data_IF_280198159243
#
_entry.id   IF_280198159243
#
_cell.length_a   1.000
_cell.length_b   1.000
_cell.length_c   1.000
_cell.angle_alpha   90.00
_cell.angle_beta   90.00
_cell.angle_gamma   90.00
#
_symmetry.space_group_name_H-M   'P 1'
#
loop_
_entity.id
_entity.type
_entity.pdbx_description
1 polymer ?
#
# COMPACT_ATOMS: atom_id res chain seq x y z
N UNK A 1 -6.87 35.69 -13.09
CA UNK A 1 -7.74 35.55 -13.39
C UNK A 1 -7.18 34.62 -14.77
N UNK A 2 -6.58 35.05 -15.88
CA UNK A 2 -6.03 33.92 -16.83
C UNK A 2 -5.58 32.50 -16.85
N UNK A 3 -4.72 32.51 -15.67
CA UNK A 3 -4.06 31.25 -15.42
C UNK A 3 -5.63 29.98 -14.49
N UNK A 4 -6.34 30.93 -14.02
CA UNK A 4 -7.89 30.03 -13.49
C UNK A 4 -8.72 29.55 -14.30
N UNK A 5 -8.61 30.35 -15.38
CA UNK A 5 -9.11 30.35 -16.90
C UNK A 5 -8.84 29.21 -18.01
N UNK A 6 -7.53 29.40 -17.64
CA UNK A 6 -6.96 28.12 -18.58
C UNK A 6 -6.38 26.43 -17.98
N UNK A 7 -6.70 26.86 -16.55
CA UNK A 7 -7.01 25.34 -15.28
C UNK A 7 -8.46 25.04 -15.71
N UNK A 8 -9.67 26.01 -15.17
CA UNK A 8 -10.92 25.71 -15.60
C UNK A 8 -11.37 24.86 -17.58
N UNK A 9 -10.72 25.55 -18.61
CA UNK A 9 -10.47 25.15 -19.66
C UNK A 9 -9.96 23.56 -19.87
N UNK A 10 -8.89 23.14 -19.25
CA UNK A 10 -8.17 21.99 -19.22
C UNK A 10 -9.25 21.51 -18.45
N UNK A 11 -9.98 21.76 -17.34
CA UNK A 11 -10.63 20.80 -16.41
C UNK A 11 -11.75 20.56 -18.00
N UNK A 12 -12.52 21.47 -18.41
CA UNK A 12 -13.54 21.28 -19.36
C UNK A 12 -13.44 20.35 -20.48
N UNK A 13 -12.38 19.97 -20.87
CA UNK A 13 -11.66 19.53 -22.30
C UNK A 13 -11.62 17.78 -22.06
N UNK A 14 -11.36 17.46 -20.61
CA UNK A 14 -11.99 16.82 -19.80
C UNK A 14 -13.07 15.22 -19.47
N UNK A 15 -13.93 16.33 -19.98
CA UNK A 15 -15.33 16.46 -19.27
C UNK A 15 -16.13 15.65 -20.41
N UNK A 16 -15.84 15.05 -21.88
CA UNK A 16 -16.41 14.38 -22.45
C UNK A 16 -15.65 13.17 -22.50
N UNK A 17 -16.44 11.98 -21.93
CA UNK A 17 -16.66 10.35 -22.39
C UNK A 17 -15.20 9.84 -22.92
N UNK A 18 -14.16 9.84 -22.06
CA UNK A 18 -13.04 9.05 -22.20
C UNK A 18 -13.29 7.50 -21.11
N UNK A 19 -12.93 6.25 -21.21
CA UNK A 19 -13.35 5.47 -20.61
C UNK A 19 -12.47 5.29 -19.42
N UNK A 20 -11.05 6.07 -19.35
CA UNK A 20 -10.31 6.18 -19.58
C UNK A 20 -9.38 7.64 -19.30
N UNK A 21 -9.69 8.48 -18.16
CA UNK A 21 -9.29 9.96 -18.03
C UNK A 21 -7.48 9.90 -17.37
N UNK A 22 -6.91 9.98 -18.05
CA UNK A 22 -5.20 9.54 -17.90
C UNK A 22 -4.88 10.87 -16.96
N UNK A 23 -5.77 11.98 -17.15
CA UNK A 23 -4.73 13.28 -16.63
C UNK A 23 -5.58 12.71 -14.56
N UNK A 24 -6.42 12.26 -14.80
CA UNK A 24 -6.83 12.03 -13.22
C UNK A 24 -5.87 11.16 -12.53
N UNK A 25 -5.73 9.87 -13.69
CA UNK A 25 -4.84 8.69 -13.17
C UNK A 25 -3.44 9.21 -12.46
N UNK A 26 -2.65 9.94 -13.56
CA UNK A 26 -1.37 10.61 -13.33
C UNK A 26 -1.56 11.67 -12.38
N UNK A 27 -2.62 12.42 -11.96
CA UNK A 27 -2.71 13.07 -10.77
C UNK A 27 -2.55 12.48 -9.26
N UNK A 28 -3.17 11.23 -8.98
CA UNK A 28 -3.35 10.74 -8.12
C UNK A 28 -1.87 9.75 -7.88
N UNK A 29 -0.94 9.17 -8.96
CA UNK A 29 0.09 8.22 -8.97
C UNK A 29 1.08 9.42 -8.82
N UNK A 30 1.11 10.41 -9.17
CA UNK A 30 2.18 11.75 -8.81
C UNK A 30 2.08 12.33 -7.34
N UNK A 31 0.89 12.22 -7.05
CA UNK A 31 0.52 13.16 -5.70
C UNK A 31 1.21 11.81 -4.67
N UNK A 32 0.61 10.60 -4.67
CA UNK A 32 1.44 9.10 -4.10
C UNK A 32 2.94 9.27 -4.21
N UNK A 33 3.73 9.35 -5.08
CA UNK A 33 4.63 9.46 -5.55
C UNK A 33 5.62 10.78 -4.76
N UNK A 34 4.76 11.48 -5.16
CA UNK A 34 5.40 12.99 -4.16
C UNK A 34 5.79 13.19 -2.88
N UNK A 35 4.35 12.38 -2.16
CA UNK A 35 4.53 11.95 -1.06
C UNK A 35 5.23 11.13 -0.30
N UNK A 36 5.63 10.11 -1.27
CA UNK A 36 6.60 9.23 -0.88
C UNK A 36 8.18 9.42 -0.57
N UNK A 37 8.45 10.24 -1.42
CA UNK A 37 10.33 10.89 -2.06
C UNK A 37 9.71 12.18 -1.10
N UNK A 38 8.87 12.39 -0.51
CA UNK A 38 9.19 13.63 0.77
C UNK A 38 9.38 13.31 1.63
N UNK A 39 8.69 12.05 2.26
CA UNK A 39 8.98 11.43 3.48
C UNK A 39 9.93 10.34 3.53
N UNK A 40 11.29 10.89 3.50
CA UNK A 40 12.63 10.20 3.76
C UNK A 40 12.54 9.12 5.09
N UNK A 41 12.17 9.37 5.74
CA UNK A 41 11.81 8.48 6.72
C UNK A 41 11.22 7.02 6.33
N UNK A 42 10.12 7.49 5.85
CA UNK A 42 9.30 5.95 5.47
C UNK A 42 10.09 5.68 4.28
N UNK A 43 11.18 5.85 3.28
CA UNK A 43 12.11 5.24 2.40
C UNK A 43 13.37 4.67 3.00
N UNK A 44 13.55 5.05 4.81
CA UNK A 44 14.98 4.54 4.96
C UNK A 44 14.14 2.93 6.11
N UNK A 45 13.05 3.58 6.77
CA UNK A 45 12.58 2.82 7.91
C UNK A 45 11.76 1.53 6.63
N UNK A 46 11.44 1.57 5.56
CA UNK A 46 10.98 0.60 4.61
C UNK A 46 11.92 -0.06 3.83
N UNK A 47 12.93 0.53 3.47
CA UNK A 47 13.98 -0.77 3.22
C UNK A 47 15.01 -1.14 4.33
N UNK A 48 14.98 -0.87 5.68
CA UNK A 48 15.71 -1.06 7.09
C UNK A 48 15.41 -2.82 7.11
N UNK A 49 14.35 -2.85 7.32
CA UNK A 49 13.91 -4.31 8.07
C UNK A 49 14.55 -5.59 6.79
N UNK A 50 14.16 -5.46 5.04
CA UNK A 50 14.70 -6.12 4.44
C UNK A 50 16.33 -6.11 4.16
N UNK A 51 16.98 -4.97 4.57
CA UNK A 51 17.81 -4.85 4.26
C UNK A 51 19.13 -5.47 5.45
N UNK A 52 18.32 -5.98 6.71
CA UNK A 52 18.45 -6.35 7.82
C UNK A 52 18.58 -8.03 7.51
N UNK A 53 17.00 -8.28 7.07
CA UNK A 53 17.25 -10.05 6.74
C UNK A 53 18.24 -10.28 5.36
N UNK A 54 19.31 -9.50 4.36
CA UNK A 54 19.58 -9.40 3.30
C UNK A 54 21.31 -9.60 4.18
N UNK A 55 21.52 -8.99 5.00
CA UNK A 55 23.06 -8.56 5.70
C UNK A 55 23.16 -10.30 6.59
N UNK A 56 21.99 -10.60 7.48
CA UNK A 56 22.06 -11.77 8.38
C UNK A 56 21.28 -12.99 8.55
N UNK A 57 20.52 -13.29 7.53
CA UNK A 57 19.68 -14.62 6.77
C UNK A 57 20.52 -15.19 5.38
N UNK A 58 20.80 -14.38 4.89
CA UNK A 58 21.70 -14.98 3.69
C UNK A 58 23.34 -15.91 4.21
N UNK A 59 23.94 -15.27 4.86
CA UNK A 59 25.25 -16.01 5.12
C UNK A 59 24.79 -17.29 6.04
N UNK A 60 24.25 -16.79 7.06
CA UNK A 60 23.48 -17.66 8.27
C UNK A 60 23.06 -19.01 6.93
N UNK A 61 22.13 -18.76 6.17
CA UNK A 61 22.03 -20.39 5.65
C UNK A 61 22.87 -20.52 4.48
N UNK A 62 23.92 -19.92 4.13
CA UNK A 62 25.14 -20.04 3.10
C UNK A 62 25.93 -21.21 3.38
N UNK A 63 26.24 -20.47 5.01
CA UNK A 63 27.01 -21.25 5.77
C UNK A 63 26.24 -22.72 6.33
N UNK A 64 25.00 -22.57 6.37
CA UNK A 64 24.40 -24.26 6.57
C UNK A 64 24.62 -25.68 5.93
N UNK A 65 24.65 -25.07 4.53
CA UNK A 65 24.62 -25.66 3.68
C UNK A 65 26.11 -26.35 2.46
N UNK A 66 27.23 -25.56 2.96
CA UNK A 66 28.31 -24.99 2.74
C UNK A 66 28.32 -24.91 1.14
N UNK A 67 27.46 -25.45 0.69
CA UNK A 67 27.21 -24.98 -0.84
C UNK A 67 26.75 -23.33 -0.97
N UNK A 68 26.81 -22.15 -0.67
CA UNK A 68 26.01 -20.97 -0.99
C UNK A 68 25.00 -20.90 -2.10
N UNK A 69 24.63 -21.76 -2.54
CA UNK A 69 23.03 -22.04 -3.08
C UNK A 69 22.24 -21.75 -2.31
N UNK A 70 22.04 -21.96 -1.17
CA UNK A 70 21.15 -22.00 -0.26
C UNK A 70 20.65 -20.24 0.32
N UNK A 71 22.18 -19.63 0.54
CA UNK A 71 22.55 -17.90 0.34
C UNK A 71 21.91 -17.38 -0.53
N UNK A 72 22.02 -17.75 -1.74
CA UNK A 72 21.39 -17.28 -3.29
C UNK A 72 19.70 -17.31 -3.41
N UNK A 73 19.50 -18.34 -3.21
CA UNK A 73 17.82 -18.91 -2.44
C UNK A 73 17.25 -17.72 -2.01
N UNK A 74 18.21 -17.64 -0.57
CA UNK A 74 17.33 -16.62 0.33
C UNK A 74 17.42 -15.22 -0.02
N UNK A 75 18.76 -15.20 -1.05
CA UNK A 75 18.76 -13.21 -1.71
C UNK A 75 17.65 -12.95 -2.52
N UNK A 76 17.31 -14.35 -3.20
CA UNK A 76 15.92 -14.03 -4.19
C UNK A 76 14.95 -13.80 -3.23
N UNK A 77 14.44 -14.90 -2.22
CA UNK A 77 13.52 -14.57 -0.91
C UNK A 77 13.42 -13.19 -0.37
N UNK A 78 14.46 -12.77 -0.34
CA UNK A 78 13.82 -11.70 0.36
C UNK A 78 13.63 -10.13 -0.54
N UNK A 79 14.41 -10.53 -1.64
CA UNK A 79 13.54 -9.64 -2.91
C UNK A 79 12.36 -9.88 -2.97
N UNK A 80 11.54 -10.91 -2.90
CA UNK A 80 10.17 -11.46 -2.84
C UNK A 80 9.60 -10.96 -2.42
N UNK A 81 10.17 -11.26 -0.28
CA UNK A 81 9.26 -10.44 0.25
C UNK A 81 9.19 -8.90 0.41
N UNK A 82 9.91 -8.19 0.16
CA UNK A 82 10.30 -6.83 -0.42
C UNK A 82 9.26 -6.95 -0.76
N UNK A 83 9.00 -7.13 -2.41
CA UNK A 83 7.67 -7.10 -2.87
C UNK A 83 5.83 -7.12 -2.71
N UNK A 84 5.97 -8.14 -1.81
CA UNK A 84 4.72 -8.57 -1.79
C UNK A 84 4.88 -7.74 -0.20
N UNK A 85 5.42 -7.32 0.52
CA UNK A 85 5.47 -6.60 1.52
C UNK A 85 4.74 -4.79 1.33
N UNK A 86 5.82 -4.32 0.43
CA UNK A 86 5.66 -3.33 0.12
C UNK A 86 4.56 -2.88 -0.91
N UNK A 87 3.90 -4.18 -1.59
CA UNK A 87 3.29 -3.53 -2.90
C UNK A 87 1.66 -3.72 -1.97
N UNK A 88 1.53 -4.54 -0.99
CA UNK A 88 -0.02 -4.68 -0.62
C UNK A 88 0.37 -3.12 0.16
N UNK A 89 1.12 -2.87 1.55
CA UNK A 89 1.24 -2.13 2.06
C UNK A 89 0.78 -0.61 1.04
N UNK A 90 1.69 0.22 0.50
CA UNK A 90 1.91 1.15 -0.43
C UNK A 90 1.39 1.69 -1.62
N UNK A 91 0.25 0.33 -1.38
CA UNK A 91 -1.04 1.04 -2.26
C UNK A 91 -2.10 1.25 -1.07
N UNK A 92 -2.11 0.38 -0.21
CA UNK A 92 -3.23 -0.13 0.85
C UNK A 92 -3.73 1.29 1.76
N UNK A 93 -1.84 1.28 2.65
CA UNK A 93 -2.27 2.38 3.33
C UNK A 93 -2.77 4.06 2.78
N UNK A 94 -2.38 4.59 1.92
CA UNK A 94 -2.62 5.62 1.42
C UNK A 94 -3.98 6.01 1.34
N UNK A 95 -5.00 4.99 0.63
CA UNK A 95 -6.09 4.28 0.70
C UNK A 95 -6.74 4.39 1.94
N UNK A 96 -6.34 4.04 3.07
CA UNK A 96 -6.79 4.04 4.81
C UNK A 96 -6.83 5.56 4.56
N UNK A 97 -5.69 5.93 4.82
CA UNK A 97 -5.38 7.92 4.90
C UNK A 97 -6.09 8.80 4.40
N UNK A 98 -6.93 7.91 3.86
CA UNK A 98 -7.66 9.16 2.39
C UNK A 98 -9.02 8.94 3.43
N UNK A 99 -9.48 7.55 3.70
CA UNK A 99 -10.47 7.25 4.53
C UNK A 99 -10.82 8.33 6.01
N UNK A 100 -9.63 8.25 6.43
CA UNK A 100 -9.42 8.74 7.94
C UNK A 100 -9.61 10.02 7.89
N UNK A 101 -9.00 10.68 6.82
CA UNK A 101 -9.11 12.15 6.49
C UNK A 101 -10.64 12.44 5.97
N UNK A 102 -11.82 11.45 5.86
CA UNK A 102 -12.46 12.02 5.03
C UNK A 102 -12.31 12.30 3.25
N UNK A 103 -11.43 11.94 2.76
CA UNK A 103 -11.33 12.19 1.47
C UNK A 103 -12.15 11.55 0.51
N UNK A 104 -12.67 10.78 1.13
CA UNK A 104 -13.81 9.60 0.67
C UNK A 104 -14.95 10.57 -0.24
N UNK A 105 -15.39 11.62 0.66
CA UNK A 105 -16.35 12.25 -0.03
C UNK A 105 -16.02 13.32 -1.12
N UNK A 106 -14.99 13.36 -1.27
CA UNK A 106 -14.14 14.51 -2.15
C UNK A 106 -14.21 13.34 -3.82
N UNK A 107 -13.61 12.24 -3.10
CA UNK A 107 -13.82 10.93 -4.56
C UNK A 107 -15.15 11.10 -4.92
N UNK A 108 -15.82 10.81 -4.20
CA UNK A 108 -17.43 10.71 -4.25
C UNK A 108 -18.42 11.58 -4.77
N UNK A 109 -18.30 12.67 -4.90
CA UNK A 109 -18.25 14.16 -5.77
C UNK A 109 -17.32 14.33 -7.13
N UNK A 110 -16.01 13.65 -7.01
CA UNK A 110 -15.19 14.05 -8.20
C UNK A 110 -15.74 13.62 -9.40
N UNK A 111 -15.58 14.34 -10.84
CA UNK A 111 -16.24 13.63 -11.60
C UNK A 111 -15.23 13.06 -12.36
N UNK A 112 -15.14 11.98 -11.86
CA UNK A 112 -13.81 11.19 -12.42
C UNK A 112 -14.26 9.51 -12.35
N UNK A 113 -14.22 8.99 -12.98
CA UNK A 113 -14.90 6.98 -12.53
C UNK A 113 -13.67 6.62 -11.63
N UNK A 114 -14.39 5.27 -10.90
CA UNK A 114 -14.03 5.34 -9.73
C UNK A 114 -12.95 4.16 -10.31
N UNK A 115 -12.46 3.86 -11.14
CA UNK A 115 -11.72 2.98 -12.13
C UNK A 115 -10.58 3.74 -12.32
N UNK A 116 -10.35 4.99 -12.23
CA UNK A 116 -9.38 5.77 -12.39
C UNK A 116 -8.48 5.99 -11.71
N UNK A 117 -9.34 6.34 -10.29
CA UNK A 117 -9.03 6.45 -9.13
C UNK A 117 -8.07 5.30 -8.56
N UNK A 118 -8.71 4.04 -8.63
CA UNK A 118 -7.96 2.88 -8.58
C UNK A 118 -6.77 2.37 -9.16
N UNK A 119 -6.75 2.78 -10.63
CA UNK A 119 -5.42 2.55 -11.11
C UNK A 119 -4.48 3.29 -11.26
N UNK A 120 -5.36 5.03 -10.22
CA UNK A 120 -4.02 5.39 -10.00
C UNK A 120 -3.42 4.94 -8.49
N UNK A 121 -4.02 4.77 -7.61
CA UNK A 121 -3.38 4.14 -6.09
C UNK A 121 -2.76 2.50 -6.95
N UNK A 122 -2.78 2.01 -7.67
CA UNK A 122 -2.02 0.79 -7.74
C UNK A 122 -0.87 1.24 -8.73
N UNK A 123 -0.73 1.72 -9.97
CA UNK A 123 0.10 2.81 -10.37
C UNK A 123 1.63 3.52 -9.02
N UNK A 124 0.61 3.90 -8.56
CA UNK A 124 1.34 4.59 -7.62
C UNK A 124 2.00 3.72 -6.71
N UNK A 125 1.56 2.77 -5.86
CA UNK A 125 1.70 1.64 -5.04
C UNK A 125 2.96 1.21 -5.80
N UNK A 126 2.27 0.52 -7.25
CA UNK A 126 3.51 -0.12 -7.88
C UNK A 126 5.24 0.42 -8.06
N UNK A 127 4.80 1.98 -8.59
CA UNK A 127 6.07 2.42 -8.48
C UNK A 127 6.96 1.95 -7.48
N UNK A 128 6.16 2.67 -6.08
CA UNK A 128 7.28 2.79 -4.80
C UNK A 128 7.44 1.32 -4.26
N UNK A 129 7.07 0.63 -4.53
CA UNK A 129 7.14 -0.97 -4.35
C UNK A 129 8.42 -1.40 -5.53
N UNK A 130 8.33 -1.07 -6.58
CA UNK A 130 9.38 -1.28 -7.80
C UNK A 130 11.00 -0.47 -6.77
N UNK A 131 11.18 0.78 -6.51
CA UNK A 131 11.57 1.70 -6.44
C UNK A 131 12.52 0.98 -4.96
N UNK A 132 11.35 0.81 -4.13
CA UNK A 132 11.91 -0.02 -3.09
C UNK A 132 13.04 -1.33 -3.15
N UNK A 133 12.10 -2.14 -3.80
CA UNK A 133 13.23 -2.86 -4.49
C UNK A 133 14.24 -3.08 -5.34
N UNK A 134 13.87 -1.68 -6.14
CA UNK A 134 15.65 -1.31 -6.79
C UNK A 134 16.27 -1.02 -5.72
N UNK A 135 16.04 -0.36 -4.97
CA UNK A 135 17.16 0.03 -3.39
C UNK A 135 17.58 -1.12 -2.55
N UNK A 136 16.92 -2.35 -2.38
CA UNK A 136 17.43 -4.06 -2.02
C UNK A 136 18.36 -4.71 -3.19
N UNK A 137 17.93 -4.76 -4.09
CA UNK A 137 18.95 -4.95 -4.99
C UNK A 137 20.16 -4.45 -5.18
N UNK A 138 20.32 -2.90 -5.00
CA UNK A 138 21.59 -2.49 -5.04
C UNK A 138 22.04 -2.50 -3.98
N UNK A 139 21.36 -2.88 -2.63
CA UNK A 139 21.97 -3.04 -1.23
C UNK A 139 22.60 -4.38 -1.33
N UNK A 140 21.78 -5.20 -1.71
CA UNK A 140 22.63 -6.81 -1.92
C UNK A 140 23.58 -6.90 -2.77
N UNK A 141 23.72 -6.05 -4.10
CA UNK A 141 24.81 -6.07 -4.80
C UNK A 141 25.82 -5.63 -3.98
N UNK A 142 26.04 -4.54 -3.72
CA UNK A 142 26.91 -3.81 -2.89
C UNK A 142 27.39 -4.74 -1.75
N UNK A 143 26.58 -5.26 -1.08
CA UNK A 143 26.98 -5.96 -0.11
C UNK A 143 28.16 -7.10 -0.41
N UNK A 144 28.46 -7.24 -1.73
CA UNK A 144 28.73 -8.81 -2.58
C UNK A 144 30.63 -7.58 -2.41
N UNK A 145 30.65 -6.10 -2.14
CA UNK A 145 32.23 -5.41 -2.46
C UNK A 145 32.58 -5.59 -0.65
N UNK A 146 31.98 -6.13 -0.19
CA UNK A 146 32.00 -6.12 1.40
C UNK A 146 32.72 -7.73 1.53
N UNK A 147 32.13 -8.60 1.34
CA UNK A 147 32.06 -10.01 1.15
C UNK A 147 31.27 -10.77 -0.27
N UNK A 148 32.24 -11.22 -1.11
CA UNK A 148 31.70 -11.85 -1.71
C UNK A 148 30.26 -13.05 -2.00
N UNK A 149 30.17 -13.82 -0.27
CA UNK A 149 29.48 -14.02 0.28
C UNK A 149 28.02 -13.82 0.50
N UNK A 150 28.04 -12.45 0.50
CA UNK A 150 27.20 -11.49 0.48
C UNK A 150 26.52 -10.81 -0.58
N UNK A 151 27.44 -11.04 -1.48
CA UNK A 151 27.02 -9.97 -2.81
C UNK A 151 25.84 -11.01 -3.68
N UNK A 152 24.89 -9.91 -3.75
CA UNK A 152 23.86 -10.56 -5.00
C UNK A 152 24.03 -10.39 -6.43
N UNK A 153 24.72 -11.64 -7.41
CA UNK A 153 25.25 -11.15 -8.19
C UNK A 153 24.07 -11.88 -9.60
N UNK A 154 24.19 -11.11 -10.83
CA UNK A 154 23.36 -11.49 -12.04
C UNK A 154 24.15 -12.92 -12.07
N UNK A 155 23.36 -13.42 -12.78
CA UNK A 155 23.81 -14.98 -13.87
C UNK A 155 24.40 -14.39 -14.83
N UNK A 156 25.65 -15.26 -15.10
CA UNK A 156 26.73 -14.87 -16.60
C UNK A 156 25.56 -14.76 -17.98
N UNK A 157 24.45 -14.96 -18.27
CA UNK A 157 23.67 -15.11 -19.32
C UNK A 157 24.73 -14.71 -20.74
N UNK A 158 25.46 -15.86 -20.39
CA UNK A 158 26.22 -15.67 -21.60
C UNK A 158 27.33 -15.17 -22.04
N UNK A 159 27.82 -13.88 -21.38
CA UNK A 159 28.57 -13.28 -21.15
C UNK A 159 30.26 -13.51 -21.58
N UNK A 160 30.69 -14.79 -20.45
CA UNK A 160 31.54 -15.57 -20.55
C UNK A 160 32.02 -17.26 -21.39
N UNK A 161 30.57 -17.22 -22.31
CA UNK A 161 30.15 -18.53 -22.50
C UNK A 161 30.97 -18.90 -23.97
N UNK A 162 31.55 -17.86 -24.59
CA UNK A 162 31.67 -17.51 -25.95
C UNK A 162 33.07 -17.68 -26.65
N UNK A 163 34.19 -16.92 -25.41
CA UNK A 163 35.30 -16.59 -26.23
C UNK A 163 35.77 -15.52 -27.70
N UNK A 164 34.09 -15.27 -28.10
CA UNK A 164 34.47 -14.84 -29.42
C UNK A 164 33.74 -13.39 -29.38
N UNK A 165 34.03 -12.34 -30.05
CA UNK A 165 33.59 -11.12 -30.06
C UNK A 165 32.02 -10.69 -29.68
N UNK A 166 31.60 -12.03 -31.03
CA UNK A 166 30.21 -12.32 -30.98
C UNK A 166 29.08 -12.23 -30.91
N UNK A 167 29.58 -13.72 -29.27
CA UNK A 167 28.98 -14.29 -27.99
C UNK A 167 29.20 -13.16 -26.59
N UNK A 168 30.29 -12.30 -26.34
CA UNK A 168 29.93 -11.25 -25.41
C UNK A 168 29.63 -9.85 -25.35
N UNK A 169 29.32 -9.86 -27.01
CA UNK A 169 28.34 -8.48 -27.59
C UNK A 169 26.50 -9.09 -27.12
N UNK A 170 26.40 -10.43 -27.83
CA UNK A 170 25.34 -11.31 -27.27
C UNK A 170 24.92 -11.45 -26.38
N UNK A 171 25.77 -12.10 -25.16
CA UNK A 171 26.18 -11.73 -23.81
C UNK A 171 25.31 -10.40 -23.24
N UNK A 172 26.19 -9.60 -23.57
CA UNK A 172 25.23 -7.82 -22.86
C UNK A 172 24.34 -7.31 -23.40
N UNK A 173 23.47 -7.90 -24.89
CA UNK A 173 22.33 -7.43 -25.17
C UNK A 173 21.55 -8.32 -24.50
N UNK A 174 21.21 -9.44 -24.42
CA UNK A 174 20.69 -10.53 -23.47
C UNK A 174 21.15 -10.35 -21.56
N UNK A 175 21.55 -9.68 -21.17
CA UNK A 175 21.59 -9.08 -19.96
C UNK A 175 21.52 -7.80 -19.64
N UNK A 176 21.05 -7.11 -20.37
CA UNK A 176 20.01 -5.51 -20.53
C UNK A 176 18.48 -6.57 -20.97
N UNK A 177 18.78 -6.99 -22.08
CA UNK A 177 17.11 -7.70 -21.99
C UNK A 177 16.64 -8.02 -20.45
N UNK A 178 17.12 -9.05 -20.25
CA UNK A 178 16.60 -9.80 -18.64
C UNK A 178 16.84 -8.94 -17.74
N UNK A 179 17.64 -7.64 -17.70
CA UNK A 179 17.08 -6.60 -16.53
C UNK A 179 15.86 -5.80 -17.01
N UNK A 180 15.63 -5.35 -18.10
CA UNK A 180 14.50 -5.07 -18.49
C UNK A 180 13.50 -5.62 -18.06
N UNK A 181 13.31 -7.09 -18.08
CA UNK A 181 12.08 -8.34 -18.21
C UNK A 181 12.14 -8.46 -16.32
N UNK A 182 13.01 -8.26 -15.62
CA UNK A 182 13.03 -8.15 -14.28
C UNK A 182 12.43 -7.06 -13.74
N UNK A 183 12.93 -6.06 -14.04
CA UNK A 183 11.67 -4.44 -13.85
C UNK A 183 10.22 -4.93 -14.01
N UNK A 184 10.54 -4.97 -15.80
CA UNK A 184 8.66 -5.27 -16.10
C UNK A 184 7.93 -6.36 -15.24
N UNK A 185 8.77 -6.99 -14.85
CA UNK A 185 8.07 -8.35 -14.00
C UNK A 185 8.01 -7.88 -12.06
N UNK A 186 9.01 -7.32 -11.61
CA UNK A 186 8.66 -6.43 -10.56
C UNK A 186 7.57 -5.66 -10.59
N UNK A 187 7.27 -4.87 -11.52
CA UNK A 187 5.86 -3.74 -11.73
C UNK A 187 4.45 -4.36 -11.95
N UNK A 188 4.71 -5.14 -12.32
CA UNK A 188 3.74 -6.40 -12.83
C UNK A 188 3.20 -6.89 -11.20
N UNK A 189 3.94 -7.60 -10.67
CA UNK A 189 3.69 -8.27 -9.35
C UNK A 189 3.68 -7.23 -8.43
N UNK A 190 4.03 -6.40 -8.23
CA UNK A 190 4.26 -4.98 -7.07
C UNK A 190 2.72 -4.32 -7.80
N UNK A 191 2.24 -3.95 -9.02
CA UNK A 191 0.75 -3.54 -9.21
C UNK A 191 -0.41 -5.24 -8.81
N UNK A 192 0.07 -6.65 -8.93
CA UNK A 192 -0.95 -7.60 -8.27
C UNK A 192 -0.71 -7.46 -6.73
N UNK A 193 -0.05 -7.37 -5.98
CA UNK A 193 0.01 -6.74 -4.45
C UNK A 193 -0.74 -5.49 -4.50
N UNK A 194 -0.31 -4.28 -5.20
CA UNK A 194 -1.59 -3.15 -4.74
C UNK A 194 -2.92 -3.56 -4.76
N UNK A 195 -3.43 -4.34 -6.09
CA UNK A 195 -4.99 -4.74 -5.74
C UNK A 195 -5.04 -5.49 -4.60
N UNK A 196 -5.07 -6.36 -4.30
CA UNK A 196 -4.92 -6.96 -2.85
C UNK A 196 -4.82 -5.71 -1.81
N UNK A 197 -3.58 -5.26 -1.34
CA UNK A 197 -3.91 -3.53 -0.38
C UNK A 197 -5.40 -3.11 -0.71
N UNK A 198 -5.62 -2.93 -1.46
CA UNK A 198 -6.75 -1.83 -2.00
C UNK A 198 -7.83 -2.49 -1.55
N UNK A 199 -8.18 -3.95 -1.98
CA UNK A 199 -9.39 -4.61 -1.52
C UNK A 199 -9.49 -4.69 -0.17
N UNK A 200 -8.48 -4.88 0.65
CA UNK A 200 -8.45 -4.69 2.24
C UNK A 200 -9.16 -3.49 2.60
N UNK A 201 -8.26 -2.54 2.09
CA UNK A 201 -8.60 -1.38 2.56
C UNK A 201 -9.32 -0.50 2.25
N UNK A 202 -10.33 -1.36 0.81
CA UNK A 202 -11.51 -0.52 0.52
C UNK A 202 -12.87 -1.20 1.53
N UNK A 203 -12.85 -2.26 2.34
CA UNK A 203 -13.37 -2.59 2.94
C UNK A 203 -13.29 -2.82 4.76
N UNK A 204 -12.15 -2.44 5.31
CA UNK A 204 -11.76 -2.64 6.72
C UNK A 204 -11.05 -1.07 7.02
N UNK A 205 -11.56 -0.84 8.07
CA UNK A 205 -10.78 0.44 8.63
C UNK A 205 -9.07 0.23 9.09
N UNK A 206 -8.21 1.09 9.32
CA UNK A 206 -7.11 1.37 9.74
C UNK A 206 -6.26 -0.34 10.42
N UNK A 207 -6.56 -0.11 11.90
CA UNK A 207 -6.45 -1.02 12.74
C UNK A 207 -7.00 -2.66 12.30
N UNK A 208 -7.74 -3.06 11.51
CA UNK A 208 -8.14 -4.01 10.75
C UNK A 208 -7.49 -4.40 9.68
N UNK A 209 -7.20 -3.42 8.96
CA UNK A 209 -6.32 -3.69 7.55
C UNK A 209 -4.67 -3.86 8.03
N UNK A 210 -4.20 -3.13 8.74
CA UNK A 210 -3.23 -3.83 9.20
C UNK A 210 -2.77 -5.02 9.68
N UNK A 211 -3.78 -5.35 10.40
CA UNK A 211 -4.08 -7.09 10.60
C UNK A 211 -4.20 -7.81 9.57
N UNK A 212 -4.78 -7.69 7.93
CA UNK A 212 -5.05 -8.39 7.47
C UNK A 212 -3.65 -8.10 6.49
N UNK A 213 -2.93 -7.18 6.55
CA UNK A 213 -1.96 -7.28 5.72
C UNK A 213 -0.72 -8.39 6.30
N UNK A 214 -0.65 -7.81 7.49
CA UNK A 214 0.12 -8.94 8.26
C UNK A 214 -0.19 -10.68 8.11
N UNK A 215 -1.93 -11.09 7.95
CA UNK A 215 -1.70 -12.01 8.15
C UNK A 215 -1.77 -12.49 6.80
N UNK A 216 -2.28 -11.84 5.68
CA UNK A 216 -2.40 -12.11 4.62
C UNK A 216 -0.30 -12.22 3.83
N UNK A 217 0.27 -11.39 4.47
CA UNK A 217 1.78 -11.06 3.72
C UNK A 217 2.32 -12.63 4.30
N UNK A 218 2.41 -12.91 5.59
CA UNK A 218 3.19 -13.74 5.88
C UNK A 218 3.15 -15.44 5.16
N UNK A 219 2.00 -16.12 5.19
CA UNK A 219 1.33 -16.84 4.59
C UNK A 219 1.80 -16.93 2.96
N UNK A 220 1.61 -15.85 2.53
CA UNK A 220 1.96 -16.01 0.95
C UNK A 220 3.17 -15.79 0.56
N UNK A 221 4.44 -15.54 1.77
CA UNK A 221 5.71 -15.15 1.49
C UNK A 221 6.06 -16.94 1.39
N UNK A 222 5.39 -17.67 1.92
CA UNK A 222 6.01 -18.65 2.61
C UNK A 222 5.27 -19.89 1.34
N UNK A 223 3.99 -19.71 1.23
CA UNK A 223 3.28 -20.44 0.11
C UNK A 223 3.85 -20.02 -1.53
N UNK A 224 4.51 -19.12 -1.83
CA UNK A 224 5.11 -18.47 -2.73
C UNK A 224 6.34 -19.07 -3.34
N UNK A 225 7.13 -19.96 -2.65
CA UNK A 225 8.32 -20.60 -2.50
C UNK A 225 9.34 -20.04 -2.38
N UNK A 226 9.36 -18.86 -2.03
CA UNK A 226 10.44 -17.28 -1.66
C UNK A 226 11.14 -17.85 -1.16
N UNK A 227 11.13 -18.51 0.01
CA UNK A 227 11.58 -18.70 1.62
C UNK A 227 11.90 -20.38 1.70
N UNK A 228 11.24 -20.79 1.47
CA UNK A 228 11.01 -22.33 1.08
C UNK A 228 10.97 -23.16 0.03
N UNK A 229 11.63 -24.55 -0.35
CA UNK A 229 11.35 -24.67 -1.79
C UNK A 229 10.43 -25.31 -1.77
N UNK A 230 9.40 -25.47 -2.92
CA UNK A 230 8.08 -25.91 -3.08
C UNK A 230 7.73 -27.70 -3.30
N UNK A 231 8.71 -27.98 -4.00
CA UNK A 231 8.62 -29.11 -4.39
C UNK A 231 7.79 -30.35 -4.28
N UNK A 232 7.24 -29.99 -2.26
CA UNK A 232 6.21 -31.18 -1.97
C UNK A 232 4.98 -30.39 -1.69
N UNK A 233 4.50 -29.15 -2.16
CA UNK A 233 3.38 -28.36 -2.44
C UNK A 233 2.81 -27.78 -3.58
N UNK A 234 2.71 -28.60 -4.27
CA UNK A 234 3.09 -28.24 -5.99
C UNK A 234 1.63 -27.33 -6.55
N UNK A 235 0.51 -28.05 -5.91
CA UNK A 235 -0.48 -27.56 -6.30
C UNK A 235 -0.73 -26.08 -5.78
N UNK A 236 -0.52 -26.22 -5.23
CA UNK A 236 -0.68 -24.32 -4.23
C UNK A 236 0.12 -23.33 -5.19
N UNK A 237 1.61 -23.61 -5.48
CA UNK A 237 2.09 -23.22 -5.72
C UNK A 237 1.85 -22.48 -7.47
N UNK A 238 1.29 -23.37 -8.44
CA UNK A 238 0.72 -23.29 -9.50
C UNK A 238 0.02 -21.69 -9.31
N UNK A 239 -0.78 -21.57 -8.58
CA UNK A 239 -2.03 -20.85 -8.89
C UNK A 239 -1.56 -18.87 -7.83
N UNK A 240 -0.32 -19.17 -7.27
CA UNK A 240 0.28 -18.16 -6.92
C UNK A 240 1.40 -17.47 -8.03
N UNK A 241 0.58 -16.14 -8.24
CA UNK A 241 1.59 -15.44 -9.22
C UNK A 241 2.71 -15.31 -8.80
N UNK A 242 3.60 -14.51 -7.57
CA UNK A 242 4.50 -14.81 -6.97
C UNK A 242 5.36 -15.77 -6.48
N UNK A 243 5.16 -17.10 -7.29
CA UNK A 243 5.88 -18.30 -7.56
C UNK A 243 6.61 -18.44 -8.82
N UNK A 244 6.09 -17.70 -9.94
CA UNK A 244 6.31 -17.34 -11.07
C UNK A 244 7.61 -16.19 -10.61
N UNK A 245 7.70 -15.29 -10.13
CA UNK A 245 8.18 -14.04 -9.83
C UNK A 245 9.13 -14.37 -8.81
N UNK A 246 9.37 -15.37 -8.22
CA UNK A 246 10.37 -16.00 -7.41
C UNK A 246 11.26 -16.65 -7.72
N UNK A 247 10.53 -17.56 -8.44
CA UNK A 247 11.85 -18.31 -9.39
C UNK A 247 13.00 -17.62 -10.56
N UNK A 248 12.11 -16.37 -11.33
CA UNK A 248 12.34 -15.48 -12.17
C UNK A 248 13.43 -15.16 -11.49
N UNK A 249 13.24 -14.42 -10.58
CA UNK A 249 14.41 -13.50 -9.55
C UNK A 249 15.21 -14.68 -9.35
N UNK A 250 15.40 -15.92 -8.87
CA UNK A 250 16.67 -16.82 -8.53
C UNK A 250 17.64 -16.77 -9.77
N UNK A 251 16.65 -17.11 -10.99
CA UNK A 251 17.41 -17.50 -11.90
C UNK A 251 18.20 -16.42 -12.50
N UNK A 252 17.52 -15.00 -12.40
CA UNK A 252 18.23 -13.86 -12.44
C UNK A 252 19.74 -13.66 -11.97
N UNK A 253 19.59 -14.40 -10.62
CA UNK A 253 20.73 -14.26 -9.16
C UNK A 253 21.67 -15.82 -9.80
N UNK A 254 21.45 -16.25 -10.32
CA UNK A 254 22.18 -17.39 -11.02
C UNK A 254 22.06 -18.53 -10.07
N UNK A 255 21.12 -18.52 -8.94
CA UNK A 255 20.67 -19.60 -8.63
C UNK A 255 20.29 -20.94 -9.51
N UNK A 256 20.35 -22.25 -8.51
CA UNK A 256 19.47 -23.29 -9.08
C UNK A 256 17.80 -22.94 -9.59
N UNK A 257 17.54 -23.28 -10.90
CA UNK A 257 16.18 -23.73 -10.98
C UNK A 257 15.22 -24.03 -10.43
N UNK A 258 13.79 -22.90 -9.77
CA UNK A 258 13.37 -23.65 -8.82
C UNK A 258 12.17 -24.20 -9.78
N UNK A 259 11.67 -25.19 -9.10
CA UNK A 259 10.48 -26.37 -9.39
C UNK A 259 9.42 -26.10 -10.74
N UNK A 260 9.27 -24.26 -10.41
CA UNK A 260 8.09 -23.57 -10.64
C UNK A 260 8.29 -22.65 -11.99
N UNK A 261 9.24 -21.92 -12.32
CA UNK A 261 9.81 -21.22 -13.06
C UNK A 261 9.32 -20.80 -14.27
N UNK A 262 8.89 -20.34 -14.93
CA UNK A 262 8.13 -20.95 -16.58
C UNK A 262 8.90 -21.18 -17.23
N UNK A 263 10.79 -20.73 -17.12
CA UNK A 263 11.68 -21.39 -17.59
C UNK A 263 12.44 -22.44 -17.57
N UNK A 264 11.74 -23.35 -16.42
CA UNK A 264 11.86 -24.81 -16.20
C UNK A 264 10.71 -25.48 -16.74
N UNK A 265 9.49 -25.31 -16.48
CA UNK A 265 8.73 -26.02 -17.09
C UNK A 265 8.04 -25.93 -18.04
N UNK A 266 7.90 -24.67 -18.72
CA UNK A 266 7.78 -24.74 -20.15
C UNK A 266 8.71 -24.80 -20.96
N UNK A 267 10.22 -24.85 -20.26
CA UNK A 267 11.24 -24.88 -21.35
C UNK A 267 11.65 -26.93 -20.48
N UNK A 268 11.53 -27.13 -19.88
CA UNK A 268 11.40 -28.94 -20.08
C UNK A 268 10.28 -29.77 -21.00
N UNK A 269 9.28 -28.57 -20.75
CA UNK A 269 7.96 -29.28 -21.68
C UNK A 269 8.49 -29.06 -23.46
N UNK A 270 9.04 -28.04 -23.80
CA UNK A 270 9.73 -27.42 -24.85
C UNK A 270 11.30 -28.45 -24.97
N UNK A 271 11.75 -28.69 -24.46
CA UNK A 271 13.18 -29.76 -24.45
C UNK A 271 12.24 -31.06 -24.65
N UNK A 272 11.92 -31.69 -24.43
CA UNK A 272 10.81 -32.96 -23.96
C UNK A 272 10.13 -32.85 -25.14
N UNK A 273 9.64 -31.90 -26.20
CA UNK A 273 9.20 -31.70 -27.44
C UNK A 273 9.91 -31.63 -28.03
N UNK A 274 11.14 -31.22 -28.10
CA UNK A 274 12.04 -31.13 -29.36
C UNK A 274 13.12 -31.84 -29.14
N UNK A 275 13.33 -32.75 -28.50
CA UNK A 275 14.56 -33.72 -28.15
C UNK A 275 15.80 -33.40 -28.08
N UNK A 276 15.29 -31.78 -26.80
CA UNK A 276 17.36 -31.27 -27.21
C UNK A 276 18.31 -31.47 -25.83
N UNK A 277 19.04 -31.54 -26.46
CA UNK A 277 20.14 -32.06 -25.25
C UNK A 277 19.48 -30.69 -23.97
N UNK A 278 19.69 -31.09 -22.66
CA UNK A 278 20.03 -30.23 -21.44
C UNK A 278 20.75 -28.87 -21.32
N UNK A 279 21.47 -28.82 -22.40
CA UNK A 279 22.37 -28.16 -22.62
C UNK A 279 21.43 -26.64 -23.00
N UNK A 280 20.50 -26.87 -23.72
CA UNK A 280 19.50 -25.39 -24.06
C UNK A 280 18.78 -25.05 -23.10
N UNK A 281 18.67 -25.35 -21.95
CA UNK A 281 18.18 -24.95 -20.84
C UNK A 281 18.92 -23.67 -20.27
N UNK A 282 20.04 -23.64 -19.89
CA UNK A 282 20.60 -22.59 -19.66
C UNK A 282 21.67 -21.65 -20.63
N UNK A 283 21.01 -21.88 -21.94
CA UNK A 283 21.48 -20.98 -22.90
C UNK A 283 20.40 -19.51 -22.81
N UNK A 284 21.00 -18.36 -22.84
CA UNK A 284 20.92 -17.13 -22.55
C UNK A 284 19.24 -17.02 -23.29
N UNK A 285 19.11 -17.52 -24.37
CA UNK A 285 17.63 -17.29 -25.05
C UNK A 285 16.58 -18.23 -24.49
N UNK A 286 17.01 -19.34 -23.81
CA UNK A 286 15.54 -20.43 -23.29
C UNK A 286 15.31 -19.40 -22.03
N UNK A 287 16.54 -18.32 -21.11
CA UNK A 287 16.32 -17.80 -20.01
C UNK A 287 15.32 -16.62 -20.33
N UNK A 288 15.61 -15.72 -21.33
CA UNK A 288 15.13 -14.73 -21.93
C UNK A 288 13.43 -15.17 -22.44
N UNK A 289 13.15 -16.48 -23.25
CA UNK A 289 11.61 -16.99 -23.15
C UNK A 289 11.18 -17.32 -22.18
N UNK A 290 11.90 -18.32 -20.97
CA UNK A 290 11.41 -18.14 -20.20
C UNK A 290 10.48 -17.06 -18.77
N UNK A 291 11.26 -16.38 -19.27
CA UNK A 291 11.23 -14.13 -18.50
C UNK A 291 9.75 -13.80 -19.34
N UNK A 292 9.56 -14.07 -20.22
CA UNK A 292 8.52 -13.70 -21.29
C UNK A 292 7.28 -14.20 -20.97
N UNK A 293 7.35 -15.69 -20.68
CA UNK A 293 6.44 -16.54 -20.22
C UNK A 293 5.81 -16.19 -18.70
N UNK A 294 7.02 -16.17 -17.90
CA UNK A 294 6.70 -15.74 -16.46
C UNK A 294 5.70 -14.73 -16.74
N UNK A 295 6.19 -13.76 -17.27
CA UNK A 295 5.47 -12.19 -17.62
C UNK A 295 3.64 -12.27 -17.67
N UNK A 296 3.81 -13.16 -18.91
CA UNK A 296 2.47 -13.37 -19.53
C UNK A 296 1.67 -14.32 -18.09
N UNK A 297 1.90 -14.52 -17.47
CA UNK A 297 1.28 -15.53 -16.46
C UNK A 297 0.94 -14.55 -15.58
N UNK A 298 2.01 -14.26 -14.82
CA UNK A 298 1.63 -12.62 -14.23
C UNK A 298 0.54 -11.37 -14.89
N UNK A 299 0.61 -11.52 -15.69
CA UNK A 299 -0.24 -10.40 -16.58
C UNK A 299 -1.67 -11.18 -16.41
N UNK A 300 -1.80 -12.69 -16.83
CA UNK A 300 -3.03 -12.87 -16.73
C UNK A 300 -3.68 -13.29 -15.11
N UNK A 301 -2.89 -13.26 -14.36
CA UNK A 301 -3.29 -13.17 -12.75
C UNK A 301 -3.96 -11.58 -12.40
N UNK A 302 -2.83 -11.01 -13.28
CA UNK A 302 -2.67 -9.59 -12.86
C UNK A 302 -4.38 -9.02 -13.37
N UNK A 303 -4.99 -9.27 -14.56
CA UNK A 303 -6.04 -9.07 -15.02
C UNK A 303 -7.64 -9.22 -14.16
N UNK A 304 -7.52 -10.56 -13.56
CA UNK A 304 -8.25 -10.84 -12.28
C UNK A 304 -8.09 -10.33 -11.64
N UNK A 305 -7.41 -9.81 -10.72
CA UNK A 305 -6.87 -9.14 -9.48
C UNK A 305 -7.65 -7.85 -9.81
N UNK A 306 -7.17 -6.75 -10.60
CA UNK A 306 -7.44 -5.64 -11.34
C UNK A 306 -9.33 -5.77 -11.26
N UNK A 307 -9.63 -7.10 -12.01
CA UNK A 307 -11.26 -6.58 -12.20
C UNK A 307 -11.95 -6.82 -10.56
N UNK A 308 -11.42 -7.83 -10.00
CA UNK A 308 -11.84 -7.70 -7.97
C UNK A 308 -11.71 -6.41 -7.49
N UNK A 309 -10.59 -5.62 -7.76
CA UNK A 309 -10.00 -4.60 -7.27
C UNK A 309 -10.91 -3.38 -7.93
N UNK A 310 -11.69 -3.05 -8.73
CA UNK A 310 -12.20 -2.25 -9.18
C UNK A 310 -13.91 -2.67 -8.70
N UNK A 311 -14.26 -3.56 -8.67
CA UNK A 311 -15.57 -4.63 -8.27
C UNK A 311 -15.68 -4.41 -6.75
N UNK A 312 -14.78 -4.05 -5.70
CA UNK A 312 -14.78 -4.48 -4.57
C UNK A 312 -14.80 -2.50 -3.85
N UNK A 313 -13.74 -1.94 -4.59
CA UNK A 313 -13.73 -0.37 -4.53
C UNK A 313 -14.78 0.63 -4.79
N UNK A 314 -15.61 0.14 -6.21
CA UNK A 314 -16.97 0.66 -6.59
C UNK A 314 -17.60 0.28 -5.24
N UNK A 315 -17.46 -0.90 -4.55
CA UNK A 315 -18.77 -1.02 -3.49
C UNK A 315 -18.36 -0.31 -1.99
N UNK A 316 -16.89 -0.53 -1.58
CA UNK A 316 -16.72 0.08 -0.38
C UNK A 316 -17.08 1.42 -0.30
N UNK A 317 -17.19 2.50 -1.18
CA UNK A 317 -17.39 3.54 -1.12
C UNK A 317 -19.13 4.15 -1.08
N UNK A 318 -19.89 3.62 -0.86
CA UNK A 318 -21.17 3.58 -0.59
C UNK A 318 -21.34 3.04 0.73
N UNK A 319 -20.92 2.45 1.43
CA UNK A 319 -21.05 1.81 2.51
C UNK A 319 -20.44 2.56 3.63
N UNK A 320 -19.13 3.21 2.70
CA UNK A 320 -19.17 4.06 3.73
C UNK A 320 -19.26 6.04 4.41
N UNK A 321 -20.55 6.31 4.05
CA UNK A 321 -21.05 7.35 4.26
C UNK A 321 -21.12 7.92 5.77
N UNK A 322 -20.56 7.04 6.65
CA UNK A 322 -20.11 7.48 7.89
C UNK A 322 -18.98 7.99 8.06
N UNK A 323 -18.54 8.99 6.93
CA UNK A 323 -17.14 9.81 7.06
C UNK A 323 -17.14 10.66 8.66
N UNK A 324 -15.65 11.39 8.87
CA UNK A 324 -15.68 12.10 9.78
C UNK A 324 -16.60 12.50 10.15
N UNK A 325 -17.32 13.54 9.10
CA UNK A 325 -18.42 14.15 10.11
C UNK A 325 -19.61 13.43 10.27
N UNK A 326 -19.87 12.36 10.27
CA UNK A 326 -20.93 11.06 11.03
C UNK A 326 -20.45 10.90 12.00
N UNK A 327 -19.17 10.22 12.21
CA UNK A 327 -18.58 10.04 13.43
C UNK A 327 -18.62 10.96 14.49
N UNK A 328 -18.18 12.10 13.80
CA UNK A 328 -17.79 13.59 14.60
C UNK A 328 -19.17 13.92 14.91
N UNK A 329 -20.34 14.03 14.59
CA UNK A 329 -21.67 14.19 15.16
C UNK A 329 -22.07 13.10 15.87
N UNK A 330 -21.50 12.35 15.58
CA UNK A 330 -22.02 11.09 16.58
C UNK A 330 -21.08 11.04 18.20
N UNK A 331 -19.71 11.33 17.70
CA UNK A 331 -19.64 11.72 19.01
C UNK A 331 -19.17 12.64 19.95
N UNK A 332 -19.73 13.75 19.15
CA UNK A 332 -20.32 15.02 20.12
C UNK A 332 -21.75 14.96 20.18
N UNK A 333 -22.58 14.01 19.72
CA UNK A 333 -24.08 13.73 20.14
C UNK A 333 -24.00 12.74 21.25
N UNK A 334 -23.28 11.78 21.30
CA UNK A 334 -23.37 10.65 22.47
C UNK A 334 -22.85 11.42 23.77
N UNK A 335 -21.42 12.07 23.59
CA UNK A 335 -20.55 13.37 24.56
C UNK A 335 -21.92 14.44 24.90
N UNK A 336 -22.21 15.06 24.10
CA UNK A 336 -24.14 16.27 24.38
C UNK A 336 -24.45 15.18 25.74
N UNK A 337 -24.55 13.64 24.84
CA UNK A 337 -26.31 13.02 25.75
C UNK A 337 -25.62 12.92 27.02
N UNK A 338 -24.46 12.21 27.13
CA UNK A 338 -23.64 11.62 28.54
C UNK A 338 -23.60 12.69 29.62
N UNK A 339 -22.73 14.09 29.13
CA UNK A 339 -23.50 15.72 29.14
C UNK A 339 -24.44 15.60 30.48
N UNK A 340 -25.60 15.50 29.37
CA UNK A 340 -26.81 15.75 29.54
C UNK A 340 -27.42 14.58 30.50
N UNK A 341 -26.94 13.31 30.66
CA UNK A 341 -27.82 12.49 31.48
C UNK A 341 -27.91 12.73 32.87
N UNK A 342 -26.76 13.26 33.34
CA UNK A 342 -26.82 13.71 35.10
C UNK A 342 -27.33 15.28 35.52
N UNK A 343 -28.68 15.77 34.40
CA UNK A 343 -29.18 16.69 34.60
C UNK A 343 -30.50 16.44 34.87
N UNK A 344 -31.65 17.35 35.93
CA UNK A 344 -32.94 17.74 36.18
C UNK A 344 -33.82 17.58 34.85
N UNK A 345 -34.83 17.12 34.79
CA UNK A 345 -35.54 16.89 33.23
C UNK A 345 -35.51 18.32 32.51
N UNK A 346 -36.29 19.51 33.51
CA UNK A 346 -36.43 20.61 33.28
C UNK A 346 -35.06 21.11 32.65
N UNK A 347 -33.92 21.19 33.18
CA UNK A 347 -32.46 21.70 32.95
C UNK A 347 -32.22 20.79 31.70
N UNK A 348 -32.48 19.55 31.43
CA UNK A 348 -32.39 19.26 30.17
C UNK A 348 -32.98 19.44 28.60
N UNK A 349 -34.32 20.20 29.07
CA UNK A 349 -34.74 20.16 27.68
C UNK A 349 -34.58 21.87 27.61
N UNK A 350 -33.74 22.79 28.91
CA UNK A 350 -33.20 23.89 28.72
C UNK A 350 -32.08 24.14 27.48
N UNK A 351 -31.04 23.29 28.46
CA UNK A 351 -29.35 22.77 27.21
C UNK A 351 -29.90 22.39 26.13
N UNK A 352 -30.90 21.46 26.07
CA UNK A 352 -31.08 21.15 24.35
C UNK A 352 -31.83 22.43 23.66
N UNK A 353 -32.49 22.83 24.18
CA UNK A 353 -33.09 24.36 23.11
C UNK A 353 -31.91 25.71 23.47
N UNK A 354 -30.97 25.62 24.03
CA UNK A 354 -29.76 26.29 23.78
C UNK A 354 -28.64 26.16 22.64
N UNK A 355 -28.49 24.87 22.97
CA UNK A 355 -27.53 23.93 22.08
C UNK A 355 -28.09 23.38 20.70
N UNK A 356 -29.35 23.92 20.39
CA UNK A 356 -29.70 23.95 18.93
C UNK A 356 -29.68 25.18 18.27
N UNK A 357 -29.56 26.33 18.76
CA UNK A 357 -29.59 27.22 18.32
C UNK A 357 -27.58 28.26 18.38
N UNK A 358 -26.79 27.80 18.96
CA UNK A 358 -25.41 27.94 19.38
C UNK A 358 -24.58 26.99 20.21
N UNK A 359 -23.74 26.89 19.24
CA UNK A 359 -22.39 26.43 19.95
C UNK A 359 -21.84 25.73 21.04
N UNK A 360 -21.83 25.10 21.97
CA UNK A 360 -21.24 25.08 23.13
C UNK A 360 -20.08 25.52 23.32
N UNK A 361 -19.32 25.01 22.63
CA UNK A 361 -17.47 25.78 22.29
C UNK A 361 -17.50 27.02 21.48
N UNK A 362 -18.67 28.04 21.40
CA UNK A 362 -18.63 29.05 21.42
C UNK A 362 -18.93 30.01 22.45
N UNK A 363 -20.08 29.21 23.15
CA UNK A 363 -20.14 29.29 24.45
C UNK A 363 -19.63 29.54 25.71
N UNK A 364 -18.72 28.62 25.75
CA UNK A 364 -17.27 28.83 26.46
C UNK A 364 -16.08 29.46 26.27
N UNK A 365 -15.85 29.39 25.12
CA UNK A 365 -15.17 30.62 24.99
C UNK A 365 -15.48 31.78 24.72
N UNK A 366 -17.01 32.83 24.49
CA UNK A 366 -17.45 33.81 25.13
C UNK A 366 -17.39 34.00 26.79
N UNK A 367 -17.74 32.70 27.49
CA UNK A 367 -17.71 32.97 28.96
C UNK A 367 -16.13 33.14 29.09
N UNK A 368 -15.22 33.10 28.51
CA UNK A 368 -13.70 32.73 29.12
C UNK A 368 -13.02 34.29 28.62
N UNK A 369 -13.54 34.60 27.35
CA UNK A 369 -13.09 36.09 26.95
C UNK A 369 -13.39 37.39 27.65
N UNK A 370 -15.38 36.78 27.40
CA UNK A 370 -15.72 38.62 28.04
C UNK A 370 -17.58 37.74 28.98
N UNK A 371 -17.44 38.01 30.20
CA UNK A 371 -18.58 37.27 30.85
C UNK A 371 -19.75 37.98 30.59
N UNK A 372 -19.81 39.37 30.08
CA UNK A 372 -20.89 39.97 29.80
C UNK A 372 -21.35 39.80 28.46
N UNK A 373 -20.30 39.61 27.37
CA UNK A 373 -21.21 39.38 25.90
C UNK A 373 -22.02 38.18 25.86
N UNK A 374 -22.31 36.90 26.73
CA UNK A 374 -22.92 35.74 27.14
C UNK A 374 -24.32 36.64 26.70
N UNK A 375 -25.10 37.31 26.99
CA UNK A 375 -26.51 37.92 26.81
C UNK A 375 -26.19 38.38 25.24
N UNK A 376 -25.29 39.18 25.12
CA UNK A 376 -25.30 39.54 23.33
C UNK A 376 -25.45 38.37 22.28
N UNK A 377 -24.48 37.51 22.78
CA UNK A 377 -24.52 36.01 21.73
C UNK A 377 -25.58 35.49 21.86
N UNK A 378 -26.36 35.57 22.84
CA UNK A 378 -28.36 34.46 23.39
C UNK A 378 -28.96 35.41 22.12
N UNK A 379 -28.82 36.73 22.49
CA UNK A 379 -29.98 37.71 21.62
C UNK A 379 -29.69 37.17 19.72
N UNK A 380 -28.45 37.65 19.47
CA UNK A 380 -28.31 37.09 18.55
C UNK A 380 -28.38 36.12 17.53
N UNK A 381 -28.80 35.26 18.22
CA UNK A 381 -29.19 33.89 18.20
C UNK A 381 -30.67 33.68 18.40
N UNK A 382 -31.62 34.70 19.17
CA UNK A 382 -33.22 34.51 19.39
C UNK A 382 -33.19 33.43 20.30
N UNK A 383 -32.43 33.72 21.54
CA UNK A 383 -32.60 33.09 22.83
C UNK A 383 -33.24 34.24 23.89
N UNK A 384 -33.33 34.05 25.05
CA UNK A 384 -34.20 35.19 25.66
C UNK A 384 -32.86 35.29 26.80
N UNK A 385 -32.92 36.46 27.49
CA UNK A 385 -32.07 36.61 28.75
C UNK A 385 -32.14 35.71 29.88
N UNK A 386 -33.31 35.11 30.10
CA UNK A 386 -33.50 33.71 31.21
C UNK A 386 -32.57 32.76 30.32
N UNK A 387 -32.56 32.65 29.14
CA UNK A 387 -31.83 31.40 28.43
C UNK A 387 -31.07 31.70 29.43
N UNK A 388 -29.88 32.12 29.05
CA UNK A 388 -28.66 32.65 29.30
C UNK A 388 -28.51 32.70 31.13
N UNK A 389 -29.09 32.99 31.88
CA UNK A 389 -29.17 32.86 33.38
C UNK A 389 -29.40 31.88 33.63
N UNK A 390 -30.54 30.92 33.03
CA UNK A 390 -30.70 29.18 33.14
C UNK A 390 -29.37 28.70 32.75
N UNK A 391 -28.85 28.86 31.67
CA UNK A 391 -27.29 28.45 30.87
C UNK A 391 -26.31 28.36 32.02
N UNK A 392 -26.12 29.56 32.87
CA UNK A 392 -25.21 29.93 33.63
C UNK A 392 -25.37 29.24 34.86
N UNK A 393 -26.31 29.39 35.37
CA UNK A 393 -26.88 28.13 36.68
C UNK A 393 -26.72 27.10 36.04
N UNK A 394 -26.65 26.12 35.20
CA UNK A 394 -26.16 24.80 34.28
C UNK A 394 -25.10 24.43 33.93
N UNK A 395 -24.64 25.83 33.40
CA UNK A 395 -23.52 25.26 33.15
C UNK A 395 -22.37 25.44 34.12
N UNK A 396 -22.74 26.38 35.10
CA UNK A 396 -21.90 25.73 36.47
C UNK A 396 -21.56 24.51 37.01
N UNK A 397 -22.92 23.70 36.80
CA UNK A 397 -23.17 22.52 37.54
C UNK A 397 -22.85 21.86 36.56
N UNK A 398 -22.69 22.03 35.07
CA UNK A 398 -21.78 20.89 34.16
C UNK A 398 -19.89 21.00 34.32
N UNK A 399 -19.85 22.35 34.75
CA UNK A 399 -18.24 22.21 34.61
C UNK A 399 -17.76 22.02 35.95
N UNK A 400 -18.32 21.52 37.41
CA UNK A 400 -18.40 21.32 38.79
C UNK A 400 -17.95 19.86 38.04
N UNK A 401 -19.13 19.17 37.31
CA UNK A 401 -18.88 17.53 37.37
C UNK A 401 -17.78 17.58 35.96
N UNK A 402 -17.67 18.30 35.74
CA UNK A 402 -15.69 17.68 34.28
C UNK A 402 -14.78 18.06 35.05
N UNK A 403 -14.83 18.44 36.34
CA UNK A 403 -13.67 18.17 37.17
C UNK A 403 -13.20 17.18 37.54
N UNK A 404 -12.40 16.62 37.19
CA UNK A 404 -11.68 15.79 37.83
C UNK A 404 -12.05 15.26 39.42
N UNK A 405 -12.98 14.35 39.67
CA UNK A 405 -12.88 14.13 41.16
C UNK A 405 -11.30 14.01 42.10
N UNK A 406 -11.00 14.79 42.61
CA UNK A 406 -9.54 14.84 43.29
C UNK A 406 -10.12 13.97 44.16
N UNK A 407 -9.36 12.32 43.76
CA UNK A 407 -8.98 11.25 44.57
C UNK A 407 -8.53 11.68 45.38
N UNK A 408 -9.65 11.50 47.04
CA UNK A 408 -9.42 11.55 48.55
C UNK A 408 -8.63 10.42 48.55
N UNK A 409 -7.28 10.92 48.33
CA UNK A 409 -5.57 10.16 48.96
C UNK A 409 -6.47 9.96 50.90
N UNK A 410 -6.66 8.47 50.59
CA UNK A 410 -7.47 7.69 51.67
C UNK A 410 -5.70 7.32 52.05
N UNK A 411 -5.08 7.86 53.35
CA UNK A 411 -3.71 7.49 53.71
C UNK A 411 -3.64 5.84 54.17
#
# INVERSE_FOLDING_TARGET
MKLVQHEFEIAKQGFINRNFDVEAIRGIAKREIIKYFRNKQQIFSSALMPTIFMIFLRPGFANMTGSGELGVFMGAGIICMVLIMSGIMMAGMPLIMDKMMGFQDIYAVAPVKRRNIVIGFIFGGALKSTFQSTIIIIIGALSGLIAFELGIYPNNFGLLALGTWYGTLLGILVMIGSVVMLYMMIFLAASIYSCIGLVISAKTDMTNSFLWFTLINMPLVFISGAIIPVENILFIGLFNPTTYFADAIRVWLGGQIGAFGTGNIWARWVIQFMNGSPELLNSPIALLVGFGLDLIVIAIFGVLLFYVSFKVFGSGLTESSGGFTAIFHKKTAEAREKMFENLAPKEREVMKRITAKVDMMTIFQTMENNPTGLNDLFERNGLTKEDAEQFMTVGMKLMQSMQPKQSKKKK
#
